data_IF_353607107250
#
_entry.id   IF_353607107250
#
_cell.length_a   1.000
_cell.length_b   1.000
_cell.length_c   1.000
_cell.angle_alpha   90.00
_cell.angle_beta   90.00
_cell.angle_gamma   90.00
#
_symmetry.space_group_name_H-M   'P 1'
#
loop_
_entity.id
_entity.type
_entity.pdbx_description
1 polymer ?
#
# COMPACT_ATOMS: atom_id res chain seq x y z
N UNK A 1 -55.74 -20.59 58.25
CA UNK A 1 -54.53 -21.38 58.66
C UNK A 1 -53.15 -20.58 57.08
N UNK A 2 -53.30 -19.13 56.72
CA UNK A 2 -52.11 -18.66 55.59
C UNK A 2 -50.86 -18.77 55.35
N UNK A 3 -50.84 -19.64 53.76
CA UNK A 3 -49.40 -20.33 53.81
C UNK A 3 -48.55 -18.70 53.21
N UNK A 4 -47.73 -18.36 53.63
CA UNK A 4 -46.99 -17.87 52.83
C UNK A 4 -45.89 -18.59 52.07
N UNK A 5 -45.65 -17.89 50.63
CA UNK A 5 -45.51 -18.43 49.43
C UNK A 5 -43.80 -17.01 49.66
N UNK A 6 -42.70 -17.59 49.86
CA UNK A 6 -41.29 -16.96 49.53
C UNK A 6 -40.94 -17.23 48.27
N UNK A 7 -41.03 -15.69 47.63
CA UNK A 7 -40.72 -15.87 46.03
C UNK A 7 -39.29 -15.50 46.30
N UNK A 8 -38.33 -16.81 46.16
CA UNK A 8 -37.03 -16.19 46.02
C UNK A 8 -36.46 -15.56 44.53
N UNK A 9 -35.95 -14.07 44.45
CA UNK A 9 -36.01 -13.74 43.15
C UNK A 9 -33.86 -13.90 43.06
N UNK A 10 -33.81 -14.60 42.34
CA UNK A 10 -32.27 -14.80 42.14
C UNK A 10 -32.14 -14.09 41.09
N UNK A 11 -31.09 -12.83 41.18
CA UNK A 11 -30.41 -12.15 40.48
C UNK A 11 -29.14 -12.69 39.33
N UNK A 12 -29.08 -13.12 38.48
CA UNK A 12 -28.10 -13.33 37.86
C UNK A 12 -27.27 -12.03 37.53
N UNK A 13 -26.95 -11.86 38.04
CA UNK A 13 -25.43 -10.88 37.48
C UNK A 13 -24.88 -11.71 36.16
N UNK A 14 -24.84 -11.15 35.15
CA UNK A 14 -24.29 -11.24 34.00
C UNK A 14 -23.09 -10.49 34.22
N UNK A 15 -21.72 -11.35 34.22
CA UNK A 15 -20.57 -10.51 33.95
C UNK A 15 -20.47 -10.22 32.49
N UNK A 16 -21.19 -9.42 31.77
CA UNK A 16 -20.34 -8.96 30.47
C UNK A 16 -18.81 -8.64 30.88
N UNK A 17 -17.90 -9.90 30.37
CA UNK A 17 -16.54 -9.38 29.97
C UNK A 17 -16.69 -8.30 28.78
N UNK A 18 -16.58 -7.07 29.81
CA UNK A 18 -16.30 -6.07 27.99
C UNK A 18 -14.76 -6.11 28.12
N UNK A 19 -14.44 -6.81 26.57
CA UNK A 19 -13.02 -6.96 26.42
C UNK A 19 -12.67 -5.32 26.24
N UNK A 20 -11.82 -5.26 27.03
CA UNK A 20 -11.29 -3.26 27.14
C UNK A 20 -10.92 -2.98 25.69
N UNK A 21 -11.69 -2.31 24.76
CA UNK A 21 -10.82 -1.37 24.19
C UNK A 21 -9.48 -0.73 24.59
N UNK A 22 -8.48 -1.05 23.57
CA UNK A 22 -7.04 -0.66 23.87
C UNK A 22 -7.31 0.82 23.98
N UNK A 23 -6.39 1.08 24.96
CA UNK A 23 -6.37 2.33 25.62
C UNK A 23 -5.87 3.22 24.57
N UNK A 24 -6.93 4.13 23.74
CA UNK A 24 -6.00 5.21 23.14
C UNK A 24 -4.59 5.75 23.04
N UNK A 25 -4.23 5.87 24.49
CA UNK A 25 -3.03 5.82 24.96
C UNK A 25 -1.99 5.57 24.48
N UNK A 26 -2.23 3.58 24.17
CA UNK A 26 -1.19 2.90 24.02
C UNK A 26 -0.95 3.08 22.68
N UNK A 27 -1.72 3.56 21.81
CA UNK A 27 -1.37 4.07 20.42
C UNK A 27 -0.49 5.36 20.20
N UNK A 28 -0.99 5.90 21.26
CA UNK A 28 -0.43 7.10 20.80
C UNK A 28 1.36 7.26 21.61
N UNK A 29 1.55 5.94 22.52
CA UNK A 29 2.56 5.44 22.84
C UNK A 29 3.40 5.50 21.81
N UNK A 30 3.24 3.93 20.84
CA UNK A 30 3.36 3.34 20.03
C UNK A 30 3.98 4.01 18.94
N UNK A 31 2.94 5.10 18.68
CA UNK A 31 2.95 5.95 17.37
C UNK A 31 4.13 6.41 17.88
N UNK A 32 4.43 7.43 19.08
CA UNK A 32 5.32 8.17 19.33
C UNK A 32 7.26 7.66 19.29
N UNK A 33 6.75 6.10 20.06
CA UNK A 33 8.53 5.91 19.70
C UNK A 33 8.57 5.53 18.47
N UNK A 34 7.60 5.14 17.71
CA UNK A 34 8.09 4.58 15.98
C UNK A 34 8.49 6.26 15.34
N UNK A 35 7.51 6.89 15.59
CA UNK A 35 7.96 8.46 15.23
C UNK A 35 9.34 8.81 15.61
N UNK A 36 10.04 8.57 16.82
CA UNK A 36 11.21 8.61 17.07
C UNK A 36 12.50 7.73 16.47
N UNK A 37 11.45 6.59 16.02
CA UNK A 37 12.39 5.52 15.70
C UNK A 37 12.66 5.77 14.14
N UNK A 38 11.94 6.11 13.52
CA UNK A 38 11.99 6.74 12.53
C UNK A 38 12.71 8.08 12.30
N UNK A 39 12.91 8.81 12.93
CA UNK A 39 13.72 10.22 13.05
C UNK A 39 15.19 9.95 13.11
N UNK A 40 15.48 8.70 14.07
CA UNK A 40 16.62 8.43 14.26
C UNK A 40 17.67 7.29 12.46
N UNK A 41 16.61 6.46 12.16
CA UNK A 41 16.91 5.93 10.99
C UNK A 41 17.49 7.21 9.66
N UNK A 42 16.31 8.01 9.50
CA UNK A 42 16.28 9.00 8.87
C UNK A 42 17.65 10.18 9.00
N UNK A 43 18.64 9.91 10.19
CA UNK A 43 19.33 10.91 10.57
C UNK A 43 20.53 10.42 9.69
N UNK A 44 21.21 11.68 9.35
CA UNK A 44 22.87 11.27 8.71
C UNK A 44 23.87 10.86 9.20
N UNK A 45 23.55 10.70 10.57
CA UNK A 45 25.07 9.75 11.62
C UNK A 45 24.66 8.15 12.39
N UNK A 46 23.89 7.69 11.34
CA UNK A 46 23.94 6.48 11.54
C UNK A 46 24.98 5.63 10.91
N UNK A 47 26.05 5.14 11.54
CA UNK A 47 27.10 3.96 10.92
C UNK A 47 26.12 2.51 10.81
N UNK A 48 24.94 2.33 11.70
CA UNK A 48 24.29 1.27 11.33
C UNK A 48 22.93 1.10 11.31
N UNK A 49 21.94 0.97 10.53
CA UNK A 49 20.48 0.71 10.50
C UNK A 49 19.86 -0.33 11.10
N UNK A 50 20.67 -1.68 10.89
CA UNK A 50 19.97 -2.65 11.28
C UNK A 50 19.34 -2.82 12.83
N UNK A 51 19.79 -2.52 14.02
CA UNK A 51 19.30 -2.55 14.79
C UNK A 51 18.20 -1.53 15.18
N UNK A 52 18.07 0.11 14.27
CA UNK A 52 16.91 0.70 14.33
C UNK A 52 15.66 -0.41 13.82
N UNK A 53 16.23 -0.79 12.38
CA UNK A 53 14.88 -1.15 11.78
C UNK A 53 14.18 -2.64 12.12
N UNK A 54 14.99 -3.62 13.12
CA UNK A 54 14.33 -4.09 14.36
C UNK A 54 13.79 -3.88 14.75
N UNK A 55 14.02 -2.69 15.80
CA UNK A 55 13.04 -2.10 17.01
C UNK A 55 12.02 -1.63 16.08
N UNK A 56 12.18 -1.18 14.73
CA UNK A 56 11.39 -0.58 14.26
C UNK A 56 9.85 -1.60 14.02
N UNK A 57 10.34 -2.45 13.01
CA UNK A 57 9.60 -4.24 12.70
C UNK A 57 8.97 -4.55 13.85
N UNK A 58 9.67 -4.45 15.20
CA UNK A 58 9.20 -4.82 16.27
C UNK A 58 7.97 -4.38 16.74
N UNK A 59 8.08 -3.12 17.13
CA UNK A 59 7.52 -1.92 17.09
C UNK A 59 5.94 -2.08 16.52
N UNK A 60 6.47 -2.14 15.10
CA UNK A 60 4.76 -1.95 14.04
C UNK A 60 4.48 -3.25 14.58
N UNK A 61 4.81 -4.38 14.39
CA UNK A 61 4.04 -5.74 14.74
C UNK A 61 3.72 -5.57 15.80
N UNK A 62 3.95 -5.37 17.09
CA UNK A 62 3.01 -5.06 18.39
C UNK A 62 2.01 -4.26 18.27
N UNK A 63 2.31 -2.83 18.18
CA UNK A 63 1.07 -1.60 17.88
C UNK A 63 0.14 -2.51 16.63
N UNK A 64 0.60 -2.31 15.54
CA UNK A 64 -0.41 -3.17 14.29
C UNK A 64 -1.34 -3.82 14.54
N UNK A 65 -0.84 -5.12 15.42
CA UNK A 65 -1.92 -6.46 16.12
C UNK A 65 -2.94 -5.96 17.10
N UNK A 66 -2.81 -4.86 17.72
CA UNK A 66 -3.61 -4.68 18.76
C UNK A 66 -4.92 -3.91 17.79
N UNK A 67 -6.08 -5.00 18.63
CA UNK A 67 -7.62 -4.20 18.30
C UNK A 67 -7.57 -2.74 18.40
N UNK A 68 -8.40 -2.14 17.28
CA UNK A 68 -8.69 -0.91 16.76
C UNK A 68 -7.66 0.06 16.54
N UNK A 69 -6.41 -0.90 16.14
CA UNK A 69 -5.18 -0.21 15.54
C UNK A 69 -5.53 0.26 14.10
N UNK A 70 -6.82 -0.34 13.25
CA UNK A 70 -7.27 -0.19 11.68
C UNK A 70 -7.85 1.32 11.54
N UNK A 71 -8.20 1.48 13.23
CA UNK A 71 -8.77 3.20 13.35
C UNK A 71 -8.42 4.16 13.72
N UNK A 72 -7.05 3.65 14.24
CA UNK A 72 -5.80 5.03 14.68
C UNK A 72 -5.58 5.59 13.20
N UNK A 73 -5.24 6.99 13.75
CA UNK A 73 -4.66 7.54 12.22
C UNK A 73 -3.40 7.67 11.70
N UNK A 74 -2.29 6.78 12.72
CA UNK A 74 -1.07 7.04 12.73
C UNK A 74 -0.23 8.26 12.05
N UNK A 75 -1.18 9.73 12.13
CA UNK A 75 -0.35 11.01 11.90
C UNK A 75 0.64 11.13 12.04
N UNK A 76 1.34 10.66 12.85
CA UNK A 76 2.76 11.60 13.10
C UNK A 76 4.19 10.66 12.45
N UNK A 77 3.52 9.42 12.01
CA UNK A 77 4.20 9.01 10.71
C UNK A 77 4.47 9.06 9.45
N UNK A 78 4.95 10.41 9.36
CA UNK A 78 5.00 11.26 8.16
C UNK A 78 5.73 10.64 7.17
N UNK A 79 6.82 10.19 7.67
CA UNK A 79 7.89 9.76 7.48
C UNK A 79 8.15 8.75 6.38
N UNK A 80 7.14 7.89 6.44
CA UNK A 80 6.75 6.63 5.80
C UNK A 80 5.21 6.80 4.94
N UNK A 81 5.12 5.79 3.96
CA UNK A 81 3.92 5.55 3.09
C UNK A 81 2.98 5.15 3.95
N UNK A 82 1.70 5.71 4.21
CA UNK A 82 0.86 5.06 4.47
C UNK A 82 -0.83 5.61 3.79
N UNK A 83 -1.19 4.05 3.71
CA UNK A 83 -2.62 4.10 2.91
C UNK A 83 -3.40 3.24 3.40
N UNK A 84 -5.09 3.85 3.08
CA UNK A 84 -6.13 3.48 3.51
C UNK A 84 -6.83 3.20 2.82
N UNK A 85 -7.79 1.82 2.64
CA UNK A 85 -8.55 1.45 1.52
C UNK A 85 -10.07 2.27 2.64
N UNK A 86 -10.93 2.68 1.76
CA UNK A 86 -12.22 3.45 1.63
C UNK A 86 -12.80 2.58 3.14
N UNK A 87 -13.17 1.70 2.20
CA UNK A 87 -14.10 0.22 3.42
C UNK A 87 -12.87 -0.27 4.63
N UNK A 88 -11.52 0.43 4.81
CA UNK A 88 -10.97 0.40 5.64
C UNK A 88 -10.91 -1.38 6.54
N UNK A 89 -10.40 -2.07 4.92
CA UNK A 89 -9.95 -3.92 5.23
C UNK A 89 -8.85 -3.60 4.68
N UNK A 90 -7.80 -2.47 3.93
CA UNK A 90 -6.57 -2.95 3.55
C UNK A 90 -6.02 -1.54 4.32
N UNK A 91 -5.07 -1.20 4.61
CA UNK A 91 -4.24 -0.53 5.34
C UNK A 91 -2.65 -0.90 4.79
N UNK A 92 -2.21 0.10 4.33
CA UNK A 92 -0.24 -0.39 3.73
C UNK A 92 0.29 0.56 4.71
N UNK A 93 1.87 -0.01 5.07
CA UNK A 93 2.39 0.71 5.53
C UNK A 93 3.84 0.44 4.78
N UNK A 94 4.30 1.43 3.82
CA UNK A 94 5.60 1.27 3.68
C UNK A 94 6.88 2.21 3.40
N UNK A 95 8.15 2.02 3.83
CA UNK A 95 8.99 2.91 3.63
C UNK A 95 10.76 2.19 2.60
N UNK A 96 11.53 2.86 2.82
CA UNK A 96 12.74 2.41 2.57
C UNK A 96 13.89 3.22 2.84
N UNK A 97 14.96 2.58 2.98
CA UNK A 97 16.40 2.63 3.43
C UNK A 97 17.40 2.66 1.97
N UNK A 98 18.38 3.46 2.11
CA UNK A 98 19.61 3.34 1.15
C UNK A 98 20.67 2.98 2.26
N UNK A 99 21.04 2.23 1.12
CA UNK A 99 22.52 0.93 1.73
C UNK A 99 23.73 2.10 1.72
N UNK A 100 24.95 1.90 1.57
CA UNK A 100 25.99 2.52 1.56
C UNK A 100 26.71 1.92 0.41
N UNK A 101 25.52 1.59 -0.81
CA UNK A 101 26.42 1.20 -2.27
C UNK A 101 25.04 1.50 -3.12
N UNK A 102 23.84 3.29 -2.81
CA UNK A 102 23.15 3.56 -3.51
C UNK A 102 21.98 2.80 -3.71
N UNK A 103 22.09 1.45 -3.26
CA UNK A 103 20.48 0.98 -3.48
C UNK A 103 19.62 0.85 -2.38
N UNK A 104 18.33 1.07 -2.79
CA UNK A 104 17.01 1.20 -2.27
C UNK A 104 16.64 -0.35 -1.61
N UNK A 105 16.71 -0.62 -0.21
CA UNK A 105 15.70 -1.22 0.42
C UNK A 105 14.46 -1.22 1.10
N UNK A 106 13.11 -1.94 0.30
CA UNK A 106 12.19 -1.74 1.03
C UNK A 106 11.30 -2.43 2.10
N UNK A 107 10.47 -1.62 3.12
CA UNK A 107 9.96 -2.33 4.01
C UNK A 107 8.28 -2.08 3.84
N UNK A 108 7.65 -3.36 4.23
CA UNK A 108 6.59 -2.96 3.80
C UNK A 108 5.50 -3.66 5.07
N UNK A 109 3.90 -3.27 5.38
CA UNK A 109 3.12 -3.70 6.38
C UNK A 109 1.94 -4.05 5.17
N UNK A 110 1.46 -5.15 5.41
CA UNK A 110 0.17 -4.87 5.04
C UNK A 110 -0.73 -5.19 5.99
N UNK A 111 -2.12 -4.31 6.57
CA UNK A 111 -2.87 -4.80 7.74
C UNK A 111 -4.16 -4.81 7.30
N UNK A 112 -4.72 -5.69 7.51
CA UNK A 112 -6.22 -6.69 7.17
C UNK A 112 -7.54 -6.62 8.37
N UNK A 113 -8.10 -5.30 8.12
CA UNK A 113 -9.28 -5.29 8.81
C UNK A 113 -10.05 -6.66 9.12
N UNK A 114 -10.49 -7.18 9.96
CA UNK A 114 -11.46 -7.74 10.55
C UNK A 114 -12.34 -7.51 11.25
N UNK A 115 -13.59 -8.15 11.06
CA UNK A 115 -14.72 -8.20 11.46
C UNK A 115 -14.38 -7.90 13.26
N UNK A 116 -15.29 -7.13 13.94
CA UNK A 116 -15.20 -6.46 15.08
C UNK A 116 -13.86 -5.80 16.13
N UNK A 117 -13.37 -5.26 15.41
CA UNK A 117 -11.81 -4.73 15.27
C UNK A 117 -10.61 -5.25 15.20
N UNK A 118 -10.85 -6.32 15.39
CA UNK A 118 -9.59 -7.72 15.05
C UNK A 118 -8.88 -6.85 13.49
N UNK A 119 -7.48 -7.01 13.70
CA UNK A 119 -6.44 -6.98 12.27
C UNK A 119 -5.87 -8.40 12.60
N UNK A 120 -5.37 -8.48 10.88
CA UNK A 120 -4.25 -9.34 10.75
C UNK A 120 -3.26 -8.30 9.98
N UNK A 121 -2.01 -8.95 10.42
CA UNK A 121 -0.54 -8.12 9.85
C UNK A 121 0.05 -9.00 9.32
N UNK A 122 0.92 -8.26 7.77
CA UNK A 122 1.77 -8.89 7.02
C UNK A 122 2.53 -8.74 6.51
N UNK A 123 3.98 -9.26 6.82
CA UNK A 123 4.97 -8.19 6.40
C UNK A 123 5.01 -8.39 4.96
N UNK A 124 5.89 -7.32 4.03
CA UNK A 124 6.22 -7.15 3.00
C UNK A 124 7.50 -7.73 3.02
N UNK A 125 7.67 -8.81 2.09
CA UNK A 125 9.55 -9.12 1.99
C UNK A 125 10.30 -8.66 0.73
N UNK A 126 10.82 -7.38 0.22
CA UNK A 126 11.56 -7.03 -0.36
C UNK A 126 12.27 -7.95 -0.79
N UNK A 127 12.39 -8.82 -2.34
CA UNK A 127 13.06 -9.78 -3.20
C UNK A 127 14.16 -9.13 -3.38
N UNK A 128 14.41 -7.37 -3.79
CA UNK A 128 16.25 -6.62 -3.62
C UNK A 128 16.04 -7.04 -5.73
N UNK A 129 14.67 -7.58 -6.09
CA UNK A 129 14.81 -7.60 -7.87
C UNK A 129 14.34 -6.37 -8.08
N UNK A 130 15.08 -6.11 -9.32
CA UNK A 130 14.67 -4.38 -10.35
C UNK A 130 13.38 -4.86 -11.07
N UNK A 131 12.47 -4.32 -11.34
CA UNK A 131 11.24 -4.35 -11.48
C UNK A 131 10.98 -3.99 -13.50
N UNK A 132 12.12 -3.87 -13.71
CA UNK A 132 12.23 -2.95 -15.05
C UNK A 132 10.96 -4.32 -16.23
N UNK A 133 10.30 -3.24 -16.72
CA UNK A 133 9.33 -3.81 -17.62
C UNK A 133 9.07 -4.80 -17.51
N UNK A 134 8.30 -5.65 -16.33
CA UNK A 134 7.93 -7.09 -16.09
C UNK A 134 6.67 -6.46 -16.00
N UNK A 135 5.59 -6.55 -16.88
CA UNK A 135 4.06 -6.80 -16.80
C UNK A 135 3.32 -7.74 -15.88
N UNK A 136 4.05 -9.15 -16.66
CA UNK A 136 4.01 -10.18 -16.14
C UNK A 136 5.05 -11.01 -15.37
N UNK A 137 4.62 -11.09 -14.13
CA UNK A 137 5.18 -11.67 -12.70
C UNK A 137 4.53 -12.10 -11.72
N UNK A 138 5.09 -13.09 -11.23
CA UNK A 138 4.04 -13.67 -9.86
C UNK A 138 4.69 -12.60 -8.89
N UNK A 139 4.18 -12.02 -8.17
CA UNK A 139 4.53 -11.12 -6.93
C UNK A 139 3.41 -11.85 -5.81
N UNK A 140 4.19 -12.11 -4.70
CA UNK A 140 3.90 -12.14 -3.26
C UNK A 140 3.89 -10.95 -2.32
N UNK A 141 3.42 -11.62 -0.83
CA UNK A 141 4.16 -10.50 0.38
C UNK A 141 5.47 -11.30 0.63
N UNK A 142 5.50 -12.93 0.44
CA UNK A 142 6.77 -13.29 0.61
C UNK A 142 7.95 -12.97 -0.48
N UNK A 143 7.43 -12.65 -1.51
CA UNK A 143 8.25 -12.68 -2.82
C UNK A 143 8.28 -11.03 -3.62
N UNK A 144 8.42 -9.55 -2.82
CA UNK A 144 7.48 -8.43 -2.69
C UNK A 144 8.64 -7.54 -3.69
N UNK A 145 8.13 -6.89 -4.57
CA UNK A 145 9.08 -6.13 -5.39
C UNK A 145 8.77 -4.68 -4.52
N UNK A 146 9.53 -4.15 -4.10
CA UNK A 146 9.89 -3.59 -2.90
C UNK A 146 9.52 -2.03 -3.68
N UNK A 147 8.74 -0.92 -2.41
CA UNK A 147 8.08 0.11 -3.24
C UNK A 147 7.17 1.03 -1.77
N UNK A 148 7.26 2.56 -2.07
CA UNK A 148 6.66 3.11 -1.66
C UNK A 148 4.81 3.04 -2.28
N UNK A 149 3.99 2.87 -1.43
CA UNK A 149 2.54 2.43 -2.05
C UNK A 149 2.02 4.32 -1.69
N UNK A 150 1.11 5.10 -2.59
CA UNK A 150 1.03 6.27 -1.95
C UNK A 150 -0.48 6.46 -2.51
N UNK A 151 -1.20 5.73 -2.76
CA UNK A 151 -2.20 6.03 -3.40
C UNK A 151 -3.00 3.97 -3.20
N UNK A 152 -5.03 4.18 -3.07
CA UNK A 152 -4.82 3.17 -3.28
C UNK A 152 -6.82 3.35 -3.31
N UNK A 153 -7.35 2.64 -4.39
CA UNK A 153 -8.59 2.78 -4.86
C UNK A 153 -9.14 1.49 -4.62
N UNK A 154 -10.69 1.75 -4.11
CA UNK A 154 -11.47 -0.02 -4.04
C UNK A 154 -12.42 0.20 -5.02
N UNK A 155 -12.90 -1.14 -5.70
CA UNK A 155 -13.07 -1.42 -7.24
C UNK A 155 -13.86 -2.64 -6.60
N UNK A 156 -15.05 -2.24 -7.45
CA UNK A 156 -16.10 -3.89 -6.68
C UNK A 156 -16.31 -4.31 -8.41
N UNK A 157 -16.45 -5.50 -8.62
CA UNK A 157 -17.05 -6.62 -9.72
C UNK A 157 -17.86 -7.56 -8.99
N UNK A 158 -19.01 -7.98 -9.39
CA UNK A 158 -19.51 -9.33 -9.06
C UNK A 158 -19.11 -9.82 -7.86
N UNK A 159 -19.54 -9.17 -6.91
CA UNK A 159 -19.37 -9.21 -5.34
C UNK A 159 -17.40 -9.00 -4.51
N UNK A 160 -16.79 -9.58 -5.75
CA UNK A 160 -15.45 -9.06 -5.18
C UNK A 160 -14.72 -7.78 -5.18
N UNK A 161 -14.12 -7.54 -3.79
CA UNK A 161 -13.62 -5.82 -3.83
C UNK A 161 -11.81 -6.15 -4.08
N UNK A 162 -11.72 -5.34 -4.88
CA UNK A 162 -10.18 -5.29 -5.12
C UNK A 162 -9.64 -4.19 -4.94
N UNK A 163 -8.31 -3.65 -4.26
CA UNK A 163 -7.60 -2.66 -4.11
C UNK A 163 -7.25 -2.22 -5.17
N UNK A 164 -6.90 -1.64 -5.64
CA UNK A 164 -5.47 -1.15 -7.13
C UNK A 164 -4.73 0.14 -5.88
N UNK A 165 -3.61 -0.48 -6.02
CA UNK A 165 -2.40 0.28 -5.47
C UNK A 165 -1.33 0.52 -6.44
N UNK A 166 -1.02 2.26 -6.15
CA UNK A 166 -0.32 2.99 -6.66
C UNK A 166 0.90 3.30 -5.67
N UNK A 167 2.09 3.03 -6.58
CA UNK A 167 3.27 2.99 -5.93
C UNK A 167 4.82 3.52 -6.83
N UNK A 168 5.53 3.44 -5.73
CA UNK A 168 6.92 4.06 -6.99
C UNK A 168 8.08 3.32 -6.02
N UNK A 169 9.29 3.05 -6.84
CA UNK A 169 10.35 2.42 -7.08
C UNK A 169 11.37 3.61 -6.96
N UNK A 170 12.41 3.70 -6.60
CA UNK A 170 13.31 4.92 -6.59
C UNK A 170 14.60 4.30 -7.83
N UNK A 171 14.34 3.04 -7.48
CA UNK A 171 15.03 1.95 -8.37
C UNK A 171 16.65 2.11 -8.21
N UNK A 172 17.60 3.31 -9.03
CA UNK A 172 18.41 3.34 -9.09
C UNK A 172 18.69 4.85 -9.27
N UNK A 173 20.18 5.38 -9.34
CA UNK A 173 20.67 6.80 -10.09
C UNK A 173 20.05 7.07 -11.30
N UNK A 174 19.81 6.55 -12.52
CA UNK A 174 19.56 6.89 -13.59
C UNK A 174 18.35 6.57 -14.07
N UNK A 175 17.26 6.03 -12.94
CA UNK A 175 15.70 5.67 -13.78
C UNK A 175 14.76 5.45 -12.07
N UNK A 176 13.66 5.88 -12.25
CA UNK A 176 12.40 5.76 -11.36
C UNK A 176 11.36 4.79 -11.92
N UNK A 177 10.53 4.32 -11.16
CA UNK A 177 9.38 3.25 -11.43
C UNK A 177 8.25 3.51 -10.91
N UNK A 178 7.38 4.24 -11.67
CA UNK A 178 6.09 4.05 -11.14
C UNK A 178 5.01 2.86 -11.48
N UNK A 179 4.21 2.11 -10.45
CA UNK A 179 3.36 0.66 -11.16
C UNK A 179 2.40 1.10 -10.55
N UNK A 180 1.35 -0.03 -11.35
CA UNK A 180 -0.11 0.24 -10.54
C UNK A 180 -0.86 -1.16 -10.38
N UNK A 181 -0.75 -1.93 -9.85
CA UNK A 181 -0.91 -3.12 -8.85
C UNK A 181 -2.41 -3.39 -8.46
N UNK A 182 -3.32 -4.87 -8.38
CA UNK A 182 -3.94 -5.27 -7.98
C UNK A 182 -4.12 -5.97 -6.85
N UNK A 183 -4.50 -6.28 -5.48
CA UNK A 183 -4.59 -7.05 -4.47
C UNK A 183 -5.89 -7.27 -4.56
N UNK A 184 -6.08 -8.24 -3.54
CA UNK A 184 -7.35 -9.23 -2.90
C UNK A 184 -7.23 -9.64 -1.88
N UNK A 185 -8.49 -9.13 -0.83
CA UNK A 185 -8.46 -10.31 0.41
C UNK A 185 -9.07 -11.41 0.55
N UNK A 186 -8.55 -12.59 0.53
CA UNK A 186 -9.06 -14.18 0.72
C UNK A 186 -9.29 -14.61 1.83
N UNK A 187 -10.31 -14.63 2.85
CA UNK A 187 -10.26 -15.43 3.73
C UNK A 187 -9.31 -14.41 5.00
N UNK A 188 -9.03 -13.52 4.73
CA UNK A 188 -8.67 -12.32 5.78
C UNK A 188 -6.98 -12.25 5.28
N UNK A 189 -6.18 -13.21 4.05
CA UNK A 189 -5.27 -13.15 4.00
C UNK A 189 -5.11 -12.22 2.36
N UNK A 190 -4.13 -10.94 2.73
CA UNK A 190 -4.20 -10.18 1.07
C UNK A 190 -3.36 -11.26 0.06
N UNK A 191 -3.34 -10.80 -0.87
CA UNK A 191 -2.84 -12.03 -2.10
C UNK A 191 -2.96 -10.67 -3.28
N UNK A 192 -1.60 -10.42 -4.04
CA UNK A 192 -1.81 -9.63 -5.67
C UNK A 192 -2.65 -10.63 -6.59
N UNK A 193 -3.62 -10.14 -7.31
CA UNK A 193 -4.30 -10.44 -8.33
C UNK A 193 -3.42 -10.38 -9.90
N UNK A 194 -3.49 -11.54 -10.22
CA UNK A 194 -2.69 -11.48 -11.63
C UNK A 194 -3.70 -11.46 -13.03
N UNK A 195 -3.08 -11.27 -13.97
CA UNK A 195 -3.94 -10.56 -15.43
C UNK A 195 -5.55 -9.95 -15.06
N UNK A 196 -5.05 -8.93 -14.47
CA UNK A 196 -6.20 -7.85 -14.36
C UNK A 196 -6.23 -6.40 -15.58
N UNK A 197 -5.13 -6.65 -16.11
CA UNK A 197 -4.64 -5.49 -16.92
C UNK A 197 -4.58 -5.58 -18.00
N UNK A 198 -5.20 -5.46 -19.33
CA UNK A 198 -5.68 -5.59 -20.14
C UNK A 198 -5.14 -3.87 -20.92
N UNK A 199 -4.01 -4.38 -22.54
CA UNK A 199 -3.50 -3.50 -22.92
C UNK A 199 -3.47 -3.99 -25.15
N UNK A 200 -4.85 -4.08 -24.90
CA UNK A 200 -5.47 -4.68 -26.47
C UNK A 200 -4.75 -5.64 -27.01
N UNK A 201 -4.04 -6.13 -26.52
CA UNK A 201 -3.25 -7.68 -27.19
C UNK A 201 -3.17 -8.73 -26.39
N UNK A 202 -3.21 -8.34 -24.79
CA UNK A 202 -2.57 -9.50 -23.74
C UNK A 202 -3.15 -8.62 -22.02
N UNK A 203 -3.08 -9.50 -21.35
CA UNK A 203 -3.35 -9.61 -20.20
C UNK A 203 -2.23 -9.74 -19.77
N UNK A 204 -2.06 -8.81 -18.59
CA UNK A 204 -1.05 -8.56 -17.60
C UNK A 204 -1.31 -8.14 -16.12
N UNK A 205 -0.17 -8.31 -15.49
CA UNK A 205 -0.41 -8.60 -13.73
C UNK A 205 -0.45 -7.37 -13.45
N UNK A 206 0.25 -6.39 -14.15
CA UNK A 206 0.41 -4.98 -13.64
C UNK A 206 0.66 -4.18 -14.81
N UNK A 207 0.54 -2.91 -14.31
CA UNK A 207 1.06 -1.47 -15.30
C UNK A 207 2.91 -1.22 -14.46
N UNK A 208 4.13 -0.79 -15.53
CA UNK A 208 4.77 -0.81 -14.86
C UNK A 208 5.73 0.30 -16.02
N UNK A 209 5.83 1.65 -15.49
CA UNK A 209 6.46 2.59 -16.14
C UNK A 209 8.04 2.92 -15.55
N UNK A 210 9.08 2.93 -16.04
CA UNK A 210 10.03 2.91 -15.81
C UNK A 210 10.27 4.34 -16.83
N UNK A 211 10.94 5.96 -16.20
CA UNK A 211 11.48 6.82 -16.81
C UNK A 211 12.63 7.62 -16.04
N UNK A 212 13.39 7.76 -16.46
CA UNK A 212 14.44 8.87 -16.14
C UNK A 212 14.40 9.62 -15.10
N UNK A 213 15.47 9.61 -14.17
CA UNK A 213 15.27 9.81 -12.84
C UNK A 213 15.77 11.47 -12.59
N UNK A 214 15.43 11.57 -14.06
CA UNK A 214 15.92 13.85 -14.23
C UNK A 214 14.79 14.40 -14.36
N UNK A 215 13.79 13.65 -14.47
CA UNK A 215 12.31 13.74 -14.84
C UNK A 215 11.04 13.52 -13.99
N UNK A 216 10.27 14.02 -13.59
CA UNK A 216 8.81 13.62 -13.00
C UNK A 216 7.73 13.34 -13.82
N UNK A 217 7.11 12.14 -13.37
CA UNK A 217 5.74 11.81 -13.93
C UNK A 217 4.41 11.68 -12.79
N UNK A 218 3.28 11.81 -13.40
CA UNK A 218 2.57 11.74 -12.66
C UNK A 218 1.74 10.25 -13.20
N UNK A 219 1.46 9.94 -12.29
CA UNK A 219 0.29 8.52 -11.80
C UNK A 219 -0.59 8.26 -10.83
N UNK A 220 -1.69 8.66 -11.13
CA UNK A 220 -3.25 9.16 -10.21
C UNK A 220 -4.28 8.97 -10.55
N UNK A 221 -4.96 8.76 -9.36
CA UNK A 221 -6.56 8.59 -10.10
C UNK A 221 -7.22 9.82 -10.11
N UNK A 222 -8.05 10.08 -11.64
CA UNK A 222 -8.50 11.42 -11.72
C UNK A 222 -10.32 11.16 -11.57
N UNK A 223 -10.77 11.67 -10.89
CA UNK A 223 -12.01 11.78 -10.07
C UNK A 223 -12.81 12.13 -11.14
N UNK A 224 -12.65 12.94 -11.97
CA UNK A 224 -13.48 13.84 -13.34
C UNK A 224 -13.22 12.68 -14.19
N UNK A 225 -12.32 11.64 -14.48
CA UNK A 225 -12.58 10.97 -15.75
C UNK A 225 -12.77 9.19 -15.44
N UNK A 226 -12.91 9.22 -13.92
CA UNK A 226 -13.14 8.05 -13.31
C UNK A 226 -12.00 6.99 -13.90
N UNK A 227 -10.65 7.34 -14.05
CA UNK A 227 -9.54 6.60 -14.61
C UNK A 227 -8.32 6.80 -13.91
N UNK A 228 -7.38 5.93 -13.50
CA UNK A 228 -6.13 6.05 -13.67
C UNK A 228 -5.70 6.70 -14.66
N UNK A 229 -5.21 8.21 -14.76
CA UNK A 229 -4.39 8.83 -15.75
C UNK A 229 -2.92 8.96 -15.27
N UNK A 230 -1.98 8.50 -16.47
CA UNK A 230 -0.55 8.56 -16.16
C UNK A 230 0.18 9.74 -17.72
N UNK A 231 1.42 10.27 -17.39
CA UNK A 231 1.98 10.38 -18.33
C UNK A 231 2.61 9.25 -19.69
N UNK A 232 2.43 9.78 -20.73
CA UNK A 232 2.69 8.93 -21.92
C UNK A 232 4.38 8.82 -22.28
N UNK A 233 5.07 8.00 -22.13
CA UNK A 233 6.59 7.80 -22.07
C UNK A 233 7.14 7.36 -23.71
N UNK A 234 7.87 8.44 -23.99
CA UNK A 234 8.38 8.42 -25.06
C UNK A 234 9.52 8.00 -24.97
N UNK A 235 10.95 7.79 -25.73
CA UNK A 235 12.51 7.96 -25.27
C UNK A 235 13.03 9.24 -25.42
N UNK A 236 13.68 10.17 -24.76
CA UNK A 236 13.89 11.48 -25.18
C UNK A 236 14.97 11.49 -26.43
N UNK A 237 15.41 10.26 -26.98
CA UNK A 237 16.14 10.52 -28.22
C UNK A 237 15.92 9.24 -28.59
N UNK A 238 15.98 9.27 -30.46
CA UNK A 238 15.81 7.48 -31.14
C UNK A 238 16.97 6.44 -30.84
N UNK A 239 17.91 7.34 -30.28
CA UNK A 239 18.67 5.93 -30.22
C UNK A 239 18.86 5.23 -29.22
N UNK A 240 17.71 5.93 -27.82
CA UNK A 240 17.50 5.10 -26.52
C UNK A 240 16.20 4.88 -26.84
N UNK A 241 16.23 4.02 -27.94
CA UNK A 241 14.61 3.22 -28.21
C UNK A 241 14.53 1.88 -27.33
N UNK A 242 14.35 1.72 -26.13
CA UNK A 242 13.75 -0.01 -25.38
C UNK A 242 14.75 0.81 -24.50
N UNK A 243 15.37 1.95 -24.15
CA UNK A 243 16.29 2.17 -22.99
C UNK A 243 15.18 2.85 -22.25
N UNK A 244 14.64 2.24 -21.01
CA UNK A 244 13.28 2.81 -20.38
C UNK A 244 14.53 3.95 -19.35
N UNK A 245 15.57 3.99 -19.26
CA UNK A 245 16.28 4.37 -18.18
C UNK A 245 16.14 6.25 -18.94
N UNK A 246 16.09 6.52 -20.56
CA UNK A 246 15.90 7.74 -21.06
C UNK A 246 14.57 8.22 -21.58
N UNK A 247 13.52 7.46 -21.03
CA UNK A 247 12.46 7.48 -21.49
C UNK A 247 11.31 9.08 -20.02
N UNK A 248 10.76 9.66 -21.25
CA UNK A 248 10.39 11.11 -20.39
C UNK A 248 8.80 11.09 -20.75
N UNK A 249 8.08 11.95 -20.22
CA UNK A 249 7.02 12.50 -20.83
C UNK A 249 7.24 13.37 -22.12
N UNK A 250 6.11 13.36 -22.91
CA UNK A 250 5.69 14.03 -23.83
C UNK A 250 4.93 14.91 -24.11
N UNK A 251 3.77 14.96 -23.14
CA UNK A 251 2.96 16.41 -23.16
C UNK A 251 1.37 15.42 -23.07
N UNK A 252 1.71 14.17 -23.73
CA UNK A 252 0.42 13.39 -23.85
C UNK A 252 0.09 12.65 -22.14
N UNK A 253 -0.99 11.79 -22.19
CA UNK A 253 -1.66 11.40 -21.10
C UNK A 253 -2.11 9.67 -21.62
N UNK A 254 -2.20 8.96 -21.08
CA UNK A 254 -2.85 7.64 -20.70
C UNK A 254 -3.44 7.26 -20.42
N UNK A 255 -4.67 6.57 -19.91
CA UNK A 255 -5.22 5.96 -19.02
C UNK A 255 -5.33 4.72 -18.85
N UNK A 256 -6.02 4.08 -17.72
CA UNK A 256 -6.66 2.55 -17.39
C UNK A 256 -7.88 3.31 -16.64
N UNK A 257 -8.55 2.62 -17.33
CA UNK A 257 -10.73 2.53 -17.16
C UNK A 257 -10.46 1.24 -16.55
N UNK A 258 -11.34 1.69 -15.40
CA UNK A 258 -12.19 -0.07 -14.65
C UNK A 258 -13.80 -0.32 -14.92
N UNK A 259 -13.19 -1.47 -16.26
CA UNK A 259 -14.47 -1.49 -16.47
C UNK A 259 -14.38 -3.62 -16.31
N UNK A 260 -15.54 -4.21 -16.49
CA UNK A 260 -15.79 -5.48 -16.56
C UNK A 260 -15.13 -5.97 -15.48
N UNK A 261 -14.75 -5.59 -14.53
CA UNK A 261 -13.34 -6.19 -13.43
C UNK A 261 -12.36 -6.28 -13.60
N UNK A 262 -11.67 -5.56 -14.59
CA UNK A 262 -10.38 -5.52 -15.31
C UNK A 262 -10.31 -3.78 -15.55
N UNK A 263 -8.70 -3.65 -15.74
CA UNK A 263 -8.15 -2.45 -16.49
C UNK A 263 -8.37 -2.57 -17.65
N UNK A 264 -8.59 -1.51 -18.03
CA UNK A 264 -8.20 -1.57 -19.68
C UNK A 264 -7.54 -0.13 -19.88
N UNK A 265 -6.51 0.10 -20.73
CA UNK A 265 -5.69 0.82 -21.10
C UNK A 265 -6.58 1.59 -22.08
N UNK A 266 -6.10 2.90 -21.93
CA UNK A 266 -6.58 3.81 -23.36
C UNK A 266 -5.47 4.90 -23.47
N UNK A 267 -5.15 4.71 -24.75
CA UNK A 267 -4.56 5.46 -25.11
C UNK A 267 -4.66 6.97 -25.45
N UNK A 268 -3.65 8.16 -25.57
CA UNK A 268 -4.14 9.47 -25.69
C UNK A 268 -5.47 10.24 -25.04
N UNK A 269 -5.53 10.35 -24.37
CA UNK A 269 -6.94 10.99 -22.95
C UNK A 269 -6.84 12.29 -23.03
N UNK A 270 -7.90 12.88 -22.84
CA UNK A 270 -8.08 14.47 -22.86
C UNK A 270 -7.93 14.39 -21.07
N UNK A 271 -6.63 14.18 -20.31
CA UNK A 271 -6.46 14.71 -19.08
C UNK A 271 -6.32 16.08 -18.58
N UNK A 272 -6.50 16.63 -19.16
CA UNK A 272 -6.53 18.32 -19.00
C UNK A 272 -7.66 18.63 -17.89
N UNK A 273 -7.05 19.41 -17.23
CA UNK A 273 -8.22 19.84 -15.62
C UNK A 273 -9.49 21.08 -16.64
N UNK A 274 -10.87 19.86 -16.36
CA UNK A 274 -11.95 20.94 -17.12
C UNK A 274 -12.19 21.78 -15.42
N UNK A 275 -12.15 23.08 -15.79
CA UNK A 275 -12.36 23.82 -14.16
C UNK A 275 -13.75 23.64 -14.21
#
# INVERSE_FOLDING_TARGET
>A
MARSAIISISFLISFSLWAQEPDYLEFVKAETRLDLLFNQLYSDSLSDMEPILDTIRSEMTGALSLGGSMDFPWNRLDKIGIITSEDKRLRIFSWHVMDDYDHYRYYGYIQVGIKKGKTRIYELKDNGKPQRGVMKLEQTKEDWYGKLYYQVLTNSYKRKTYYTVLGMDFNNSLSTIKSVEVMAIQRNNPHFVRSLFFNDRDFVDRLVLEYSSQVAISVRYDQGTDMITFDHLVPTHPIYEKNLEFYGPDGSFDGLEFSDGRWNYRDDIDARNID
#
